data_IF_078124135863
#
_entry.id   IF_078124135863
#
_cell.length_a   1.000
_cell.length_b   1.000
_cell.length_c   1.000
_cell.angle_alpha   90.00
_cell.angle_beta   90.00
_cell.angle_gamma   90.00
#
_symmetry.space_group_name_H-M   'P 1'
#
loop_
_entity.id
_entity.type
_entity.pdbx_description
1 polymer ?
#
# COMPACT_ATOMS: atom_id res chain seq x y z
N UNK A 1 -13.52 -10.99 -0.94
CA UNK A 1 -13.00 -10.59 -0.57
C UNK A 1 -11.57 -11.02 -1.06
N UNK A 2 -10.25 -10.56 -1.83
CA UNK A 2 -9.18 -11.05 -2.60
C UNK A 2 -8.46 -12.19 -1.81
N UNK A 3 -8.70 -11.54 -0.20
CA UNK A 3 -7.34 -12.11 0.43
C UNK A 3 -7.58 -13.41 0.88
N UNK A 4 -8.96 -13.58 0.92
CA UNK A 4 -9.53 -14.68 1.33
C UNK A 4 -9.25 -16.25 0.17
N UNK A 5 -9.54 -15.63 -0.91
CA UNK A 5 -9.23 -16.49 -2.12
C UNK A 5 -7.74 -16.80 -2.53
N UNK A 6 -6.55 -15.71 -1.93
CA UNK A 6 -5.66 -16.15 -2.22
C UNK A 6 -5.16 -16.55 -1.22
N UNK A 7 -5.40 -16.84 0.61
CA UNK A 7 -5.21 -17.93 1.16
C UNK A 7 -5.69 -19.24 0.59
N UNK A 8 -7.15 -19.34 -0.20
CA UNK A 8 -7.35 -20.65 0.38
C UNK A 8 -6.24 -21.29 -1.25
N UNK A 9 -6.03 -20.31 -2.64
CA UNK A 9 -5.41 -21.27 -3.66
C UNK A 9 -3.81 -21.78 -3.21
N UNK A 10 -2.92 -21.13 -2.24
CA UNK A 10 -1.84 -21.44 -1.64
C UNK A 10 -1.77 -22.68 -0.97
N UNK A 11 -2.82 -22.63 0.29
CA UNK A 11 -3.18 -24.66 1.23
C UNK A 11 -3.55 -24.71 0.15
N UNK A 12 -4.06 -24.98 -1.16
CA UNK A 12 -4.39 -26.15 -2.44
C UNK A 12 -3.31 -26.12 -3.21
N UNK A 13 -2.06 -25.81 -2.77
CA UNK A 13 -0.50 -26.04 -3.82
C UNK A 13 -0.51 -27.61 -3.68
N UNK A 14 -0.59 -28.37 -4.67
CA UNK A 14 0.06 -29.82 -4.47
C UNK A 14 1.16 -30.11 -4.69
N UNK A 15 2.22 -30.99 -4.80
CA UNK A 15 2.96 -31.43 -5.94
C UNK A 15 2.41 -31.57 -7.28
N UNK A 16 3.24 -31.11 -8.47
CA UNK A 16 2.72 -31.26 -9.69
C UNK A 16 1.56 -30.37 -9.96
N UNK A 17 1.36 -29.33 -9.69
CA UNK A 17 0.05 -28.53 -9.78
C UNK A 17 1.09 -27.27 -9.83
N UNK A 18 0.37 -26.17 -10.77
CA UNK A 18 0.95 -25.24 -11.22
C UNK A 18 0.15 -23.93 -10.02
N UNK A 19 0.52 -22.78 -9.50
CA UNK A 19 -0.28 -22.22 -8.96
C UNK A 19 0.11 -20.78 -9.87
N UNK A 20 -1.28 -20.32 -10.03
CA UNK A 20 -1.33 -18.76 -10.73
C UNK A 20 -1.39 -17.75 -9.67
N UNK A 21 -0.24 -16.99 -9.52
CA UNK A 21 -0.19 -15.98 -8.80
C UNK A 21 -0.84 -14.61 -10.02
N UNK A 22 -1.57 -13.74 -9.13
CA UNK A 22 -1.38 -12.05 -9.79
C UNK A 22 -1.42 -11.58 -8.94
N UNK A 23 -0.36 -10.49 -8.92
CA UNK A 23 0.22 -9.57 -8.02
C UNK A 23 -0.76 -8.91 -7.54
N UNK A 24 -1.50 -8.15 -8.64
CA UNK A 24 -2.88 -7.39 -8.35
C UNK A 24 -4.02 -8.07 -7.49
N UNK A 25 -3.77 -8.98 -7.35
CA UNK A 25 -5.05 -9.95 -6.35
C UNK A 25 -4.36 -9.35 -4.92
N UNK A 26 -2.88 -9.36 -4.67
CA UNK A 26 -2.45 -9.00 -3.37
C UNK A 26 -2.44 -7.24 -2.80
N UNK A 27 -2.22 -6.69 -4.23
CA UNK A 27 -2.65 -4.84 -3.94
C UNK A 27 -4.04 -4.93 -3.44
N UNK A 28 -5.21 -5.45 -4.32
CA UNK A 28 -6.72 -5.27 -3.94
C UNK A 28 -6.76 -5.76 -2.73
N UNK A 29 -6.31 -7.02 -2.18
CA UNK A 29 -6.67 -7.14 -0.96
C UNK A 29 -5.97 -6.47 0.17
N UNK A 30 -4.61 -5.50 0.31
CA UNK A 30 -3.99 -4.71 1.12
C UNK A 30 -5.32 -3.75 0.86
N UNK A 31 -5.79 -3.28 -0.31
CA UNK A 31 -6.66 -2.20 -0.20
C UNK A 31 -7.65 -2.45 0.84
N UNK A 32 -8.34 -3.53 0.38
CA UNK A 32 -9.65 -3.82 1.01
C UNK A 32 -9.26 -4.27 2.27
N UNK A 33 -8.28 -4.45 3.19
CA UNK A 33 -8.17 -4.91 4.59
C UNK A 33 -7.63 -3.39 4.88
N UNK A 34 -6.98 -2.28 4.51
CA UNK A 34 -6.86 -0.62 4.70
C UNK A 34 -8.86 -0.10 5.28
N UNK A 35 -9.24 -0.42 4.06
CA UNK A 35 -10.97 -0.03 4.05
C UNK A 35 -11.07 -0.31 5.37
N UNK A 36 -11.43 -1.85 5.74
CA UNK A 36 -11.51 -2.68 6.98
C UNK A 36 -11.31 -2.36 8.11
N UNK A 37 -9.79 -1.78 7.97
CA UNK A 37 -9.33 -1.36 9.71
C UNK A 37 -9.86 0.09 9.81
N UNK A 38 -9.82 1.06 8.39
CA UNK A 38 -10.19 2.41 8.70
C UNK A 38 -11.74 2.39 9.25
N UNK A 39 -13.25 1.46 8.75
CA UNK A 39 -14.25 1.39 9.18
C UNK A 39 -14.46 0.86 10.66
N UNK A 40 -13.79 -0.48 11.08
CA UNK A 40 -13.43 -0.96 12.30
C UNK A 40 -13.50 0.17 13.63
N UNK A 41 -12.23 0.69 12.68
CA UNK A 41 -11.30 1.45 13.70
C UNK A 41 -12.37 3.17 14.28
N UNK A 42 -12.73 3.87 13.29
CA UNK A 42 -13.81 4.84 13.42
C UNK A 42 -15.15 4.41 13.87
N UNK A 43 -15.18 3.46 14.29
CA UNK A 43 -16.27 2.63 15.06
C UNK A 43 -16.12 2.66 16.12
N UNK A 44 -15.05 1.69 16.53
CA UNK A 44 -14.37 1.77 18.22
C UNK A 44 -14.34 2.88 18.80
N UNK A 45 -13.53 3.83 17.88
CA UNK A 45 -13.66 5.32 18.38
C UNK A 45 -14.57 5.95 18.91
N UNK A 46 -15.59 5.87 17.59
CA UNK A 46 -16.92 6.54 18.39
C UNK A 46 -17.63 5.91 19.36
N UNK A 47 -17.51 4.71 19.75
CA UNK A 47 -18.34 3.80 21.05
C UNK A 47 -17.65 4.65 22.14
N UNK A 48 -16.03 4.46 22.17
CA UNK A 48 -14.80 4.04 23.19
C UNK A 48 -14.02 5.55 23.31
N UNK A 49 -14.08 6.25 22.70
CA UNK A 49 -13.37 7.60 22.82
C UNK A 49 -14.40 8.35 21.51
N UNK A 50 -15.65 9.27 22.26
CA UNK A 50 -16.33 10.38 21.13
C UNK A 50 -15.28 11.29 21.39
N UNK A 51 -15.06 11.61 22.32
CA UNK A 51 -14.49 13.05 22.48
C UNK A 51 -13.40 13.36 21.84
N UNK A 52 -12.56 12.23 20.98
CA UNK A 52 -11.28 12.57 20.16
C UNK A 52 -11.66 13.12 19.24
N UNK A 53 -12.80 12.36 18.86
CA UNK A 53 -13.78 13.39 17.81
C UNK A 53 -13.72 14.82 17.38
N UNK A 54 -14.57 15.28 18.35
CA UNK A 54 -14.76 16.70 18.91
C UNK A 54 -13.46 17.44 19.20
N UNK A 55 -11.98 16.88 19.41
CA UNK A 55 -11.38 17.79 19.63
C UNK A 55 -9.64 16.68 19.80
N UNK A 56 -8.94 16.98 19.05
CA UNK A 56 -7.72 16.19 18.79
C UNK A 56 -6.04 16.83 18.40
N UNK A 57 -5.34 16.33 18.53
CA UNK A 57 -4.39 17.33 18.15
C UNK A 57 -4.09 17.27 16.53
N UNK A 58 -4.35 16.70 15.88
CA UNK A 58 -4.27 16.54 14.40
C UNK A 58 -5.46 17.21 14.02
N UNK A 59 -6.94 17.54 14.39
CA UNK A 59 -7.71 18.71 14.22
C UNK A 59 -7.28 19.62 14.09
N UNK A 60 -6.63 20.35 15.39
CA UNK A 60 -6.34 21.26 16.01
C UNK A 60 -4.78 21.73 14.68
N UNK A 61 -4.27 20.87 14.43
CA UNK A 61 -3.04 20.98 12.89
C UNK A 61 -3.73 21.08 11.96
N UNK A 62 -4.94 20.48 10.92
CA UNK A 62 -5.59 20.50 9.69
C UNK A 62 -6.93 21.33 9.92
N UNK A 63 -7.04 21.47 11.48
CA UNK A 63 -8.94 21.74 11.18
C UNK A 63 -9.64 21.23 10.91
N UNK A 64 -9.60 19.55 10.73
CA UNK A 64 -10.43 19.11 10.43
C UNK A 64 -10.24 17.44 11.11
N UNK A 65 -10.94 16.44 11.01
CA UNK A 65 -11.04 14.99 11.51
C UNK A 65 -10.40 14.25 10.40
N UNK A 66 -8.96 14.26 10.46
CA UNK A 66 -8.34 13.05 9.48
C UNK A 66 -8.47 11.65 9.85
N UNK A 67 -8.51 11.11 8.54
CA UNK A 67 -8.87 10.01 8.60
C UNK A 67 -8.20 9.11 9.54
N UNK A 68 -6.86 9.44 10.39
CA UNK A 68 -6.01 8.60 11.15
C UNK A 68 -6.63 8.66 12.20
N UNK A 69 -7.37 9.68 12.64
CA UNK A 69 -8.36 10.02 14.28
C UNK A 69 -8.38 8.93 14.42
N UNK A 70 -9.07 7.82 13.69
CA UNK A 70 -10.08 6.50 14.26
C UNK A 70 -9.31 5.37 14.37
N UNK A 71 -8.19 5.96 14.61
CA UNK A 71 -7.09 4.14 15.12
C UNK A 71 -6.35 4.92 15.30
N UNK A 72 -6.03 6.39 16.26
CA UNK A 72 -5.18 6.61 17.14
C UNK A 72 -5.03 6.05 18.71
N UNK A 73 -6.28 6.09 19.17
CA UNK A 73 -6.43 6.13 19.97
C UNK A 73 -7.01 4.41 20.71
N UNK A 74 -6.79 4.22 22.16
CA UNK A 74 -7.19 2.53 22.22
C UNK A 74 -8.88 2.33 22.68
N UNK A 75 -9.83 1.24 22.16
CA UNK A 75 -9.01 0.13 21.97
C UNK A 75 -9.02 0.20 20.11
N UNK A 76 -9.28 1.49 19.75
CA UNK A 76 -9.05 1.37 17.77
C UNK A 76 -7.91 0.73 17.50
N UNK A 77 -6.52 0.96 18.40
CA UNK A 77 -5.29 1.12 17.71
C UNK A 77 -5.09 0.01 17.78
N UNK A 78 -4.86 -1.33 18.63
CA UNK A 78 -4.51 -2.23 19.12
C UNK A 78 -5.50 -3.12 18.31
N UNK A 79 -6.50 -2.75 17.81
CA UNK A 79 -7.41 -3.39 16.68
C UNK A 79 -6.69 -3.42 15.24
N UNK A 80 -6.51 -1.72 14.86
CA UNK A 80 -6.06 -1.79 13.51
C UNK A 80 -4.66 -2.19 13.25
N UNK A 81 -3.95 -2.22 14.44
CA UNK A 81 -2.36 -2.34 14.24
C UNK A 81 -2.22 -3.99 13.46
N UNK A 82 -2.53 -4.74 14.07
CA UNK A 82 -2.62 -6.03 13.48
C UNK A 82 -3.27 -6.09 12.45
N UNK A 83 -3.83 -5.81 11.99
CA UNK A 83 -4.69 -5.69 10.38
C UNK A 83 -3.68 -5.03 9.46
N UNK A 84 -3.07 -3.66 10.13
CA UNK A 84 -2.20 -3.02 9.15
C UNK A 84 -1.18 -3.89 9.11
N UNK A 85 0.03 -4.53 9.83
CA UNK A 85 1.16 -5.70 9.41
C UNK A 85 0.34 -6.56 8.64
N UNK A 86 -0.90 -6.97 8.16
CA UNK A 86 -1.71 -7.80 7.15
C UNK A 86 -1.48 -7.23 5.46
N UNK A 87 -2.21 -5.48 6.07
CA UNK A 87 -1.51 -4.61 5.02
C UNK A 87 -0.16 -4.59 4.54
N UNK A 88 0.67 -4.29 5.40
CA UNK A 88 2.11 -4.51 4.53
C UNK A 88 2.60 -5.41 4.14
N UNK A 89 2.28 -6.90 4.48
CA UNK A 89 2.36 -7.96 4.00
C UNK A 89 2.30 -8.01 2.35
N UNK A 90 0.75 -7.90 2.50
CA UNK A 90 0.00 -7.92 0.95
C UNK A 90 0.98 -6.78 0.00
N UNK A 91 1.33 -5.65 0.44
CA UNK A 91 1.51 -4.57 -0.70
C UNK A 91 2.75 -4.81 -0.81
N UNK A 92 3.64 -5.44 0.50
CA UNK A 92 5.20 -5.57 0.27
C UNK A 92 5.19 -7.36 -0.52
N UNK A 93 4.18 -7.73 -0.70
CA UNK A 93 4.11 -9.31 -1.65
C UNK A 93 3.61 -8.93 -2.89
N UNK A 94 2.77 -7.31 -3.19
CA UNK A 94 2.86 -7.31 -4.28
C UNK A 94 3.70 -6.56 -5.02
N UNK A 95 4.66 -5.65 -4.65
CA UNK A 95 5.60 -5.01 -4.92
C UNK A 95 7.11 -5.81 -5.49
N UNK A 96 7.24 -7.26 -4.68
CA UNK A 96 8.09 -8.03 -4.95
C UNK A 96 7.18 -9.28 -6.06
N UNK A 97 5.86 -9.64 -6.01
CA UNK A 97 5.77 -9.86 -7.25
C UNK A 97 5.57 -9.71 -8.79
N UNK A 98 5.62 -7.77 -8.41
CA UNK A 98 5.63 -7.00 -9.59
C UNK A 98 7.01 -6.90 -9.99
N UNK A 99 8.10 -6.79 -8.95
CA UNK A 99 9.27 -7.07 -9.54
C UNK A 99 9.98 -7.97 -9.87
N UNK A 100 9.08 -9.29 -9.80
CA UNK A 100 9.72 -10.54 -10.03
C UNK A 100 8.92 -10.89 -11.41
N UNK A 101 8.24 -10.26 -11.75
CA UNK A 101 6.97 -10.20 -13.54
C UNK A 101 8.05 -9.51 -14.29
N UNK A 102 8.78 -8.33 -13.42
CA UNK A 102 9.30 -7.19 -15.07
C UNK A 102 10.11 -8.15 -15.14
N UNK A 103 11.42 -8.80 -13.99
CA UNK A 103 12.45 -9.47 -14.47
C UNK A 103 12.34 -11.13 -15.36
N UNK A 104 11.29 -11.57 -15.42
CA UNK A 104 10.69 -12.56 -16.90
C UNK A 104 9.90 -11.81 -17.91
N UNK A 105 9.48 -10.77 -18.16
CA UNK A 105 9.29 -10.95 -19.14
C UNK A 105 9.58 -10.62 -20.16
N UNK A 106 9.63 -10.96 -21.65
CA UNK A 106 10.68 -10.99 -22.28
C UNK A 106 10.31 -9.68 -22.88
N UNK A 107 9.45 -8.96 -23.27
CA UNK A 107 9.04 -7.37 -23.79
C UNK A 107 9.11 -6.33 -23.14
N UNK A 108 9.63 -6.55 -22.20
CA UNK A 108 10.62 -5.45 -20.90
C UNK A 108 11.54 -4.72 -21.40
N UNK A 109 11.85 -4.02 -21.28
CA UNK A 109 13.27 -3.22 -21.36
C UNK A 109 13.82 -2.86 -20.00
N UNK A 110 15.00 -2.34 -20.27
CA UNK A 110 16.25 -2.98 -18.72
C UNK A 110 16.01 -1.47 -18.18
N UNK A 111 15.33 -0.50 -18.73
CA UNK A 111 14.69 0.96 -18.01
C UNK A 111 13.48 0.83 -17.05
N UNK A 112 12.52 0.00 -18.05
CA UNK A 112 10.86 -0.22 -17.34
C UNK A 112 11.05 -1.08 -15.98
N UNK A 113 12.45 -1.92 -16.30
CA UNK A 113 12.53 -3.23 -14.80
C UNK A 113 13.36 -2.14 -13.48
N UNK A 114 14.48 -1.25 -13.85
CA UNK A 114 14.82 -0.65 -13.26
C UNK A 114 13.73 0.28 -12.45
N UNK A 115 13.41 1.28 -13.05
CA UNK A 115 12.00 1.92 -12.93
C UNK A 115 11.16 1.13 -11.82
N UNK A 116 10.57 0.16 -11.99
CA UNK A 116 9.64 -0.91 -11.20
C UNK A 116 10.52 -1.23 -9.96
N UNK A 117 12.33 -1.45 -10.40
CA UNK A 117 12.65 -2.39 -9.26
C UNK A 117 12.88 -0.53 -8.23
N UNK A 118 12.83 0.30 -8.28
CA UNK A 118 13.79 1.81 -7.60
C UNK A 118 12.03 1.37 -7.11
N UNK A 119 10.38 2.26 -7.28
CA UNK A 119 9.62 2.88 -7.29
C UNK A 119 8.92 1.32 -6.50
N UNK A 120 9.27 0.05 -6.65
CA UNK A 120 8.48 -0.67 -6.03
C UNK A 120 9.39 -1.45 -4.14
N UNK A 121 10.80 -0.66 -4.27
CA UNK A 121 11.72 -1.19 -3.51
C UNK A 121 10.89 0.53 -2.50
N UNK A 122 11.02 1.38 -2.77
CA UNK A 122 10.69 3.01 -2.20
C UNK A 122 9.44 2.45 -1.14
N UNK A 123 8.50 2.10 -2.59
CA UNK A 123 6.73 2.02 -2.00
C UNK A 123 6.71 0.86 -0.87
N UNK A 124 7.80 -0.47 -0.79
CA UNK A 124 7.98 -1.08 0.07
C UNK A 124 8.11 -0.51 1.40
N UNK A 125 9.48 0.21 1.39
CA UNK A 125 9.75 0.55 2.40
C UNK A 125 8.80 1.76 2.91
N UNK A 126 7.93 2.32 2.36
CA UNK A 126 6.84 3.31 2.75
C UNK A 126 5.96 2.84 3.42
N UNK A 127 5.57 1.57 3.19
CA UNK A 127 4.57 0.64 3.96
C UNK A 127 5.30 0.01 4.74
N UNK A 128 6.36 -0.11 5.14
CA UNK A 128 7.27 -0.37 6.35
C UNK A 128 6.92 0.57 7.27
N UNK A 129 7.47 1.94 6.59
CA UNK A 129 7.85 3.23 7.28
C UNK A 129 6.23 4.12 8.38
N UNK A 130 5.12 3.44 7.48
CA UNK A 130 3.87 3.51 7.63
C UNK A 130 3.58 3.00 8.98
N UNK A 131 4.10 2.28 9.25
CA UNK A 131 3.36 0.88 11.12
C UNK A 131 4.03 2.65 11.81
N UNK A 132 4.92 3.17 12.00
CA UNK A 132 4.98 4.30 12.53
C UNK A 132 4.11 5.15 13.58
N UNK A 133 2.62 5.09 12.62
CA UNK A 133 1.61 5.74 13.12
C UNK A 133 0.85 4.94 14.19
N UNK A 134 1.25 4.13 14.50
CA UNK A 134 1.33 2.84 15.74
C UNK A 134 1.97 3.48 16.90
N UNK A 135 2.92 3.92 16.24
CA UNK A 135 4.29 3.85 17.29
C UNK A 135 4.45 5.31 17.80
N UNK A 136 4.16 6.32 17.56
CA UNK A 136 4.38 7.75 17.50
C UNK A 136 2.77 8.28 17.67
N UNK A 137 2.76 8.43 19.01
CA UNK A 137 1.42 8.95 19.35
C UNK A 137 1.14 10.12 18.82
N UNK A 138 0.02 11.19 18.47
CA UNK A 138 0.07 11.67 17.76
C UNK A 138 0.19 13.12 19.13
N UNK A 139 -0.49 12.63 19.95
CA UNK A 139 -0.04 14.05 21.12
C UNK A 139 1.46 14.01 21.13
N UNK A 140 1.99 13.41 21.65
CA UNK A 140 3.69 13.87 21.17
C UNK A 140 4.63 13.73 20.04
N UNK A 141 3.78 13.18 19.14
CA UNK A 141 4.54 14.02 18.04
C UNK A 141 3.74 13.68 16.80
N UNK A 142 2.88 14.66 16.78
CA UNK A 142 1.81 14.58 15.51
C UNK A 142 2.35 14.80 13.92
N UNK A 143 3.90 15.29 14.21
CA UNK A 143 4.83 15.68 12.47
C UNK A 143 4.88 14.55 12.23
N UNK A 144 6.04 13.75 12.89
CA UNK A 144 6.26 12.39 13.14
C UNK A 144 5.20 11.59 12.62
N UNK A 145 4.21 11.15 13.30
CA UNK A 145 3.10 10.43 12.97
C UNK A 145 2.50 10.70 11.64
N UNK A 146 2.46 11.97 11.31
CA UNK A 146 1.60 12.30 9.86
C UNK A 146 2.65 12.08 9.27
N UNK A 147 4.01 12.47 9.26
CA UNK A 147 4.72 12.04 7.95
C UNK A 147 5.26 10.69 7.82
N UNK A 148 4.94 9.76 8.52
CA UNK A 148 4.88 8.49 8.51
C UNK A 148 3.49 7.93 7.73
N UNK A 149 2.62 8.83 7.36
CA UNK A 149 1.60 8.66 6.52
C UNK A 149 1.94 9.18 5.48
N UNK A 150 2.07 10.32 5.20
CA UNK A 150 2.15 11.47 3.70
C UNK A 150 3.19 10.38 3.18
N UNK A 151 3.90 10.16 3.25
CA UNK A 151 5.34 9.58 2.86
C UNK A 151 4.37 8.33 1.68
N UNK A 152 3.58 7.53 2.56
CA UNK A 152 2.80 6.45 1.91
C UNK A 152 2.17 6.83 0.61
N UNK A 153 1.34 8.04 1.07
CA UNK A 153 0.36 8.49 0.07
C UNK A 153 0.88 8.84 -1.42
N UNK A 154 2.44 9.68 -1.22
CA UNK A 154 3.32 9.64 -2.45
C UNK A 154 3.74 9.04 -3.16
N UNK A 155 4.62 7.54 -2.26
CA UNK A 155 5.25 6.65 -2.76
C UNK A 155 3.97 5.85 -3.14
N UNK A 156 2.66 5.68 -3.14
CA UNK A 156 1.91 4.60 -3.21
C UNK A 156 1.24 5.25 -4.60
N UNK A 157 1.59 6.59 -4.69
CA UNK A 157 1.18 6.58 -6.51
C UNK A 157 1.99 6.64 -7.17
N UNK A 158 3.01 6.92 -7.30
CA UNK A 158 4.20 6.89 -8.19
C UNK A 158 4.30 5.35 -8.32
N UNK A 159 3.89 4.16 -7.21
CA UNK A 159 4.33 2.53 -7.68
C UNK A 159 2.99 2.16 -8.25
N UNK A 160 1.83 3.09 -8.40
CA UNK A 160 0.70 2.65 -9.33
C UNK A 160 1.13 3.56 -10.34
N UNK A 161 1.46 4.26 -10.78
CA UNK A 161 1.90 4.54 -11.87
C UNK A 161 2.78 4.13 -12.59
N UNK A 162 4.68 3.57 -11.96
CA UNK A 162 5.32 2.15 -12.64
C UNK A 162 4.19 1.43 -13.44
N UNK A 163 3.37 0.43 -12.23
CA UNK A 163 2.47 -0.78 -12.34
C UNK A 163 2.03 -0.13 -13.73
N UNK A 164 1.44 0.96 -14.35
CA UNK A 164 0.35 1.57 -14.89
C UNK A 164 1.18 2.01 -16.95
N UNK A 165 2.32 2.47 -16.14
CA UNK A 165 3.22 2.45 -17.89
C UNK A 165 3.59 1.43 -17.75
N UNK A 166 3.99 0.36 -17.23
CA UNK A 166 4.86 -0.83 -17.65
C UNK A 166 3.88 -2.24 -18.17
N UNK A 167 2.80 -1.52 -17.86
CA UNK A 167 1.60 -2.50 -18.42
C UNK A 167 1.09 -2.19 -19.37
N UNK A 168 1.21 -3.40 -20.54
CA UNK A 168 0.43 -3.34 -21.89
C UNK A 168 -1.14 -2.68 -21.30
N UNK A 169 -1.16 -1.88 -22.57
CA UNK A 169 -2.74 -1.38 -23.27
C UNK A 169 -3.63 -2.35 -22.82
N UNK A 170 -3.67 -3.38 -23.11
CA UNK A 170 -4.73 -4.49 -23.51
C UNK A 170 -5.55 -4.77 -22.07
N UNK A 171 -4.55 -4.27 -21.25
CA UNK A 171 -4.68 -4.77 -19.89
C UNK A 171 -5.50 -3.93 -18.94
N UNK A 172 -5.36 -2.75 -19.50
CA UNK A 172 -6.10 -1.45 -18.81
C UNK A 172 -7.43 -1.73 -18.82
N UNK A 173 -8.03 -1.55 -17.73
CA UNK A 173 -9.35 -0.80 -17.76
C UNK A 173 -9.92 0.30 -18.47
N UNK A 174 -10.94 0.27 -18.55
CA UNK A 174 -11.58 1.18 -19.65
C UNK A 174 -11.83 2.51 -18.33
N UNK A 175 -11.43 3.56 -18.46
CA UNK A 175 -11.50 4.66 -17.13
C UNK A 175 -10.14 4.82 -16.48
N UNK A 176 -9.16 4.08 -16.53
CA UNK A 176 -8.20 3.59 -16.21
C UNK A 176 -7.15 4.97 -15.85
N UNK A 177 -7.36 5.14 -17.33
CA UNK A 177 -6.46 6.53 -17.67
C UNK A 177 -7.03 8.12 -17.55
N UNK A 178 -8.24 7.93 -17.09
CA UNK A 178 -8.85 8.78 -15.89
C UNK A 178 -8.80 8.99 -14.98
N UNK A 179 -8.70 7.62 -14.13
CA UNK A 179 -8.42 7.43 -12.78
C UNK A 179 -6.99 7.81 -12.27
N UNK A 180 -6.35 7.34 -12.90
CA UNK A 180 -4.64 7.90 -12.55
C UNK A 180 -3.91 8.74 -12.91
N UNK A 181 -4.82 10.11 -13.42
CA UNK A 181 -5.12 11.41 -13.19
C UNK A 181 -5.88 11.94 -12.09
N UNK A 182 -6.92 11.39 -11.87
CA UNK A 182 -7.54 11.79 -10.38
C UNK A 182 -6.94 11.63 -9.27
N UNK A 183 -6.40 10.23 -9.05
CA UNK A 183 -6.11 9.16 -8.12
C UNK A 183 -4.26 10.44 -8.39
N UNK A 184 -3.43 10.87 -8.96
CA UNK A 184 -2.25 11.67 -8.81
C UNK A 184 -2.94 13.02 -8.37
N UNK A 185 -3.57 13.54 -8.93
CA UNK A 185 -4.28 14.99 -7.77
C UNK A 185 -4.40 14.59 -6.62
N UNK A 186 -5.25 13.92 -5.72
CA UNK A 186 -5.43 13.59 -4.91
C UNK A 186 -3.96 13.29 -3.77
N UNK A 187 -3.13 12.89 -4.13
CA UNK A 187 -1.97 12.37 -3.52
C UNK A 187 -1.48 13.22 -3.61
N UNK A 188 -1.27 13.95 -4.53
CA UNK A 188 -0.07 15.42 -5.10
C UNK A 188 -0.50 16.14 -3.97
N UNK A 189 -1.74 16.55 -4.12
CA UNK A 189 -2.59 17.77 -3.40
C UNK A 189 -2.11 17.29 -1.94
N UNK A 190 -2.99 16.04 -1.28
CA UNK A 190 -3.26 15.80 -0.22
C UNK A 190 -1.43 15.94 0.42
N UNK A 191 -0.62 15.11 -0.06
CA UNK A 191 0.44 14.90 0.30
C UNK A 191 1.02 16.82 0.69
N UNK A 192 1.09 17.50 -0.62
CA UNK A 192 1.69 18.60 -0.50
C UNK A 192 0.88 19.86 0.70
N UNK A 193 -0.59 19.82 0.53
CA UNK A 193 -1.24 20.77 1.94
C UNK A 193 -0.83 20.08 3.39
N UNK A 194 -0.84 18.83 3.43
CA UNK A 194 -0.21 17.78 4.39
C UNK A 194 0.83 18.58 5.14
N UNK A 195 1.97 18.31 4.09
CA UNK A 195 3.40 19.25 4.61
C UNK A 195 3.29 20.76 4.97
N UNK A 196 2.56 21.32 3.93
CA UNK A 196 2.72 22.73 4.30
C UNK A 196 2.16 23.20 5.72
N UNK A 197 0.70 22.55 5.84
CA UNK A 197 0.31 22.39 7.60
C UNK A 197 0.92 22.05 8.77
N UNK A 198 1.81 21.10 8.60
CA UNK A 198 2.56 20.92 9.73
C UNK A 198 3.18 21.56 9.65
N UNK A 199 4.54 22.52 8.41
CA UNK A 199 5.47 23.04 8.52
C UNK A 199 4.82 24.67 9.21
N UNK A 200 4.13 24.58 8.93
CA UNK A 200 3.35 26.02 9.36
C UNK A 200 2.50 25.97 10.03
N UNK A 201 2.19 24.71 11.10
CA UNK A 201 1.14 25.02 12.01
C UNK A 201 2.16 25.75 13.58
N UNK A 202 1.39 26.62 14.07
CA UNK A 202 2.00 27.23 15.45
C UNK A 202 0.42 26.82 16.37
N UNK A 203 1.25 26.34 17.65
CA UNK A 203 0.05 27.15 18.71
C UNK A 203 -0.59 28.01 18.69
N UNK A 204 0.06 28.91 18.50
CA UNK A 204 -0.18 30.43 19.00
C UNK A 204 -1.15 30.95 18.01
N UNK A 205 -0.73 30.54 16.20
CA UNK A 205 -1.32 31.06 14.98
C UNK A 205 -2.82 30.07 14.64
N UNK A 206 -2.48 29.06 15.18
CA UNK A 206 -3.10 27.79 14.76
C UNK A 206 -3.24 27.07 13.44
N UNK A 207 -4.07 26.21 13.13
CA UNK A 207 -3.60 25.81 11.43
C UNK A 207 -2.69 26.62 10.25
N UNK A 208 -2.10 25.77 9.78
CA UNK A 208 -1.30 26.55 8.55
C UNK A 208 -2.12 27.23 7.52
N UNK A 209 -2.06 27.60 6.48
CA UNK A 209 -2.56 29.15 5.63
C UNK A 209 -3.50 28.25 4.58
N UNK A 210 -3.01 27.06 4.75
CA UNK A 210 -4.49 25.74 3.61
C UNK A 210 -5.36 26.06 4.39
N UNK A 211 -6.51 26.27 3.59
CA UNK A 211 -8.20 26.06 4.32
C UNK A 211 -8.44 24.71 4.24
N UNK A 212 -8.61 24.40 5.93
CA UNK A 212 -9.17 22.80 6.06
C UNK A 212 -9.84 22.00 5.13
N UNK A 213 -11.16 22.80 4.58
CA UNK A 213 -11.61 21.34 3.86
C UNK A 213 -10.89 21.04 2.04
N UNK A 214 -9.92 22.37 1.91
CA UNK A 214 -8.96 21.72 1.03
C UNK A 214 -7.93 20.10 0.96
N UNK A 215 -7.68 20.81 2.57
CA UNK A 215 -7.06 18.90 2.30
C UNK A 215 -7.66 18.07 3.40
N UNK A 216 -9.19 18.17 3.35
CA UNK A 216 -10.36 17.50 3.90
C UNK A 216 -10.55 16.79 2.56
N UNK A 217 -10.70 17.54 1.27
CA UNK A 217 -11.44 16.99 0.26
C UNK A 217 -10.07 16.23 -0.35
N UNK A 218 -8.77 16.52 0.05
CA UNK A 218 -7.70 15.37 -0.70
C UNK A 218 -7.22 14.05 -0.11
N UNK A 219 -7.35 14.34 1.25
CA UNK A 219 -7.29 13.25 2.47
C UNK A 219 -8.63 12.36 1.71
N UNK A 220 -9.98 12.62 1.82
CA UNK A 220 -11.11 12.22 1.33
C UNK A 220 -10.54 11.67 0.47
N UNK A 221 -10.82 11.95 -0.72
CA UNK A 221 -10.56 11.90 -1.94
C UNK A 221 -9.71 10.67 -2.51
N UNK A 222 -8.10 10.58 -1.35
CA UNK A 222 -7.52 9.41 -1.55
C UNK A 222 -7.84 8.76 -1.26
N UNK A 223 -8.79 8.58 -0.03
CA UNK A 223 -9.23 7.02 0.52
C UNK A 223 -10.06 6.43 -0.63
N UNK A 224 -10.84 7.74 -1.08
CA UNK A 224 -11.98 6.84 -1.90
C UNK A 224 -11.28 6.13 -2.81
N UNK A 225 -10.64 6.83 -3.95
CA UNK A 225 -9.11 6.50 -4.57
C UNK A 225 -8.45 4.83 -4.34
N UNK A 226 -8.91 4.56 -3.10
CA UNK A 226 -7.79 3.97 -2.46
C UNK A 226 -8.73 2.29 -2.69
N UNK A 227 -10.16 2.89 -2.30
CA UNK A 227 -11.16 1.91 -2.59
C UNK A 227 -11.02 1.26 -3.52
N UNK A 228 -11.22 2.14 -4.78
CA UNK A 228 -11.48 2.34 -6.00
C UNK A 228 -10.12 1.74 -6.89
N UNK A 229 -8.67 1.68 -6.51
CA UNK A 229 -7.83 1.38 -7.17
C UNK A 229 -7.82 -0.07 -7.72
N UNK A 230 -8.23 -1.10 -7.01
CA UNK A 230 -8.51 -2.18 -6.88
C UNK A 230 -8.98 -3.01 -8.86
N UNK A 231 -10.46 -2.04 -8.76
CA UNK A 231 -10.91 -2.00 -9.99
C UNK A 231 -10.17 -1.38 -11.02
N UNK A 232 -9.97 -0.30 -10.71
CA UNK A 232 -9.14 0.84 -12.09
C UNK A 232 -7.63 0.33 -12.58
N UNK A 233 -6.93 -0.33 -11.45
CA UNK A 233 -5.59 -1.11 -11.65
C UNK A 233 -5.13 -1.81 -12.79
N UNK A 234 -4.69 -1.86 -14.12
CA UNK A 234 -4.05 -2.64 -14.64
C UNK A 234 -3.74 -3.57 -14.18
N UNK A 235 -4.20 -5.16 -15.01
CA UNK A 235 -3.83 -6.19 -14.62
C UNK A 235 -3.29 -7.28 -15.71
N UNK A 236 -1.67 -7.16 -14.68
CA UNK A 236 -0.85 -7.47 -15.97
C UNK A 236 -0.46 -8.84 -15.88
N UNK A 237 0.05 -9.54 -16.82
CA UNK A 237 0.02 -11.09 -17.26
C UNK A 237 0.33 -12.13 -15.65
N UNK A 238 -0.74 -13.14 -15.78
CA UNK A 238 -0.05 -13.85 -13.99
C UNK A 238 0.99 -14.51 -14.15
N UNK A 239 1.73 -14.27 -12.50
CA UNK A 239 3.03 -15.14 -12.94
C UNK A 239 2.11 -16.60 -12.58
N UNK A 240 2.79 -17.60 -13.14
CA UNK A 240 3.40 -19.29 -13.15
C UNK A 240 4.29 -19.62 -12.11
N UNK A 241 3.80 -20.72 -11.05
CA UNK A 241 4.70 -20.68 -10.29
C UNK A 241 4.92 -22.51 -10.43
N UNK A 242 5.45 -23.41 -10.99
CA UNK A 242 5.31 -24.76 -10.99
C UNK A 242 6.22 -25.24 -9.80
N UNK A 243 5.72 -26.19 -9.06
CA UNK A 243 6.33 -27.02 -7.74
C UNK A 243 6.66 -28.42 -8.27
N UNK A 244 7.83 -28.83 -8.03
CA UNK A 244 8.16 -29.93 -8.17
C UNK A 244 8.64 -30.42 -6.57
N UNK A 245 8.29 -31.28 -6.46
CA UNK A 245 9.13 -32.17 -4.93
C UNK A 245 10.22 -32.95 -5.75
N UNK A 246 11.26 -32.32 -5.14
CA UNK A 246 12.97 -32.32 -5.59
C UNK A 246 13.60 -33.25 -3.87
N UNK A 247 14.06 -34.41 -4.02
CA UNK A 247 14.43 -35.18 -3.44
C UNK A 247 16.39 -33.99 -2.99
N UNK A 248 16.76 -34.20 -2.06
CA UNK A 248 17.81 -33.83 -1.57
C UNK A 248 19.43 -34.35 -2.64
N UNK A 249 19.00 -35.08 -2.45
CA UNK A 249 20.01 -35.99 -4.29
C UNK A 249 19.52 -36.02 -5.11
N UNK A 250 18.65 -35.26 -5.50
CA UNK A 250 17.72 -34.42 -7.23
C UNK A 250 18.37 -33.43 -6.71
N UNK A 251 18.72 -32.66 -6.04
CA UNK A 251 18.51 -31.26 -5.94
C UNK A 251 19.88 -30.32 -6.47
N UNK A 252 19.64 -29.71 -7.79
CA UNK A 252 20.83 -29.23 -8.89
C UNK A 252 20.89 -27.82 -9.04
N UNK A 253 21.57 -27.29 -8.24
CA UNK A 253 21.24 -25.87 -8.33
C UNK A 253 21.70 -25.73 -10.23
N UNK A 254 20.47 -25.18 -10.78
CA UNK A 254 20.96 -24.86 -11.84
C UNK A 254 22.00 -23.69 -12.35
N UNK A 255 22.88 -24.29 -13.05
CA UNK A 255 24.13 -23.39 -12.70
C UNK A 255 25.52 -24.01 -12.44
N UNK A 256 25.51 -24.75 -11.37
CA UNK A 256 26.64 -25.53 -11.46
C UNK A 256 26.72 -26.83 -12.09
N UNK A 257 27.91 -26.70 -12.72
CA UNK A 257 28.58 -28.14 -13.71
C UNK A 257 28.45 -28.68 -12.24
N UNK A 258 28.09 -30.18 -12.19
CA UNK A 258 28.31 -31.21 -11.64
C UNK A 258 29.83 -32.07 -11.64
N UNK A 259 29.89 -31.51 -10.41
CA UNK A 259 31.36 -32.64 -10.43
C UNK A 259 31.24 -33.54 -10.94
N UNK A 260 32.82 -33.71 -11.59
CA UNK A 260 32.69 -35.05 -12.45
C UNK A 260 32.92 -35.98 -11.67
N UNK A 261 32.17 -37.29 -11.68
CA UNK A 261 32.41 -38.11 -10.91
C UNK A 261 33.63 -38.73 -11.22
N UNK A 262 34.75 -39.04 -10.53
CA UNK A 262 35.95 -39.57 -10.87
C UNK A 262 35.50 -41.03 -10.91
N UNK A 263 36.33 -41.89 -12.24
CA UNK A 263 36.34 -43.01 -12.09
C UNK A 263 36.61 -44.03 -11.13
#
# INVERSE_FOLDING_TARGET
MKFISIIQKRAAAAPGKSLILNPEDYAAAGGELLVIAMVLSWVLTYIYDPDIIKDNQLKRRVGYNNLCVGWDMAPAKYVAAPIFVGIVFFESRFMQLSYQRAAIDPSSNRNEDQIVMIVNFFSTLSWMACILIFVCDPVENATLHTFSFVQLVVFGYFAYVANFVTTDVKYHPRGSHAFIGIFGFFSLMFGLCAVVQFLTYSEESGPGPIPWWVTAIGDYGWFVCLGVQGYMRPRAPSLRLDFTLTSDDDFQVIGEKKPAVAP
#
